data_IF_457533867455
#
_entry.id   IF_457533867455
#
_cell.length_a   1.000
_cell.length_b   1.000
_cell.length_c   1.000
_cell.angle_alpha   90.00
_cell.angle_beta   90.00
_cell.angle_gamma   90.00
#
_symmetry.space_group_name_H-M   'P 1'
#
loop_
_entity.id
_entity.type
_entity.pdbx_description
1 polymer ?
#
# COMPACT_ATOMS: atom_id res chain seq x y z
N UNK A 1 -29.82 14.96 -25.67
CA UNK A 1 -29.34 14.26 -24.71
C UNK A 1 -28.33 14.07 -24.22
N UNK A 2 -27.45 15.28 -23.39
CA UNK A 2 -25.96 14.95 -23.38
C UNK A 2 -25.82 13.73 -22.30
N UNK A 3 -25.92 12.45 -21.94
CA UNK A 3 -25.22 12.00 -21.38
C UNK A 3 -24.01 12.63 -20.50
N UNK A 4 -23.94 12.81 -19.48
CA UNK A 4 -22.86 13.29 -18.65
C UNK A 4 -22.26 12.08 -18.11
N UNK A 5 -21.50 11.41 -18.71
CA UNK A 5 -20.71 10.55 -17.99
C UNK A 5 -20.19 10.92 -16.90
N UNK A 6 -20.18 10.43 -15.68
CA UNK A 6 -19.56 11.04 -14.18
C UNK A 6 -17.81 10.74 -14.72
N UNK A 7 -17.43 11.34 -15.34
CA UNK A 7 -15.77 11.40 -15.64
C UNK A 7 -15.10 11.75 -14.44
N UNK A 8 -14.95 11.10 -13.37
CA UNK A 8 -14.02 11.41 -12.69
C UNK A 8 -13.72 12.31 -11.63
N UNK A 9 -14.14 13.46 -11.67
CA UNK A 9 -14.31 14.48 -10.99
C UNK A 9 -14.01 14.49 -9.32
N UNK A 10 -13.65 13.32 -9.29
CA UNK A 10 -13.47 13.19 -7.57
C UNK A 10 -11.89 12.78 -6.76
N UNK A 11 -10.97 12.26 -8.25
CA UNK A 11 -10.00 11.30 -7.56
C UNK A 11 -8.45 12.16 -7.53
N UNK A 12 -8.94 13.35 -7.54
CA UNK A 12 -7.62 14.58 -6.72
C UNK A 12 -8.29 15.35 -5.28
N UNK A 13 -9.68 14.54 -4.99
CA UNK A 13 -9.72 15.15 -3.50
C UNK A 13 -8.71 14.92 -2.23
N UNK A 14 -8.19 15.79 -1.99
CA UNK A 14 -6.98 15.40 -1.04
C UNK A 14 -7.91 15.20 -0.02
N UNK A 15 -8.95 15.03 0.52
CA UNK A 15 -9.77 14.55 1.75
C UNK A 15 -10.14 12.90 1.26
N UNK A 16 -10.02 12.94 -0.08
CA UNK A 16 -10.62 11.13 -0.46
C UNK A 16 -9.27 10.32 0.36
N UNK A 17 -8.15 10.40 -0.11
CA UNK A 17 -7.31 9.20 1.04
C UNK A 17 -7.68 8.90 2.30
N UNK A 18 -8.09 9.82 3.04
CA UNK A 18 -8.13 10.02 4.03
C UNK A 18 -9.54 9.21 4.44
N UNK A 19 -11.03 9.97 3.96
CA UNK A 19 -12.21 9.54 4.23
C UNK A 19 -12.17 7.67 3.58
N UNK A 20 -11.22 7.21 2.74
CA UNK A 20 -11.28 5.40 2.29
C UNK A 20 -10.53 5.20 3.68
N UNK A 21 -9.42 5.37 3.45
CA UNK A 21 -8.30 4.76 4.76
C UNK A 21 -9.34 4.40 6.66
N UNK A 22 -10.06 5.97 6.72
CA UNK A 22 -10.95 5.68 7.75
C UNK A 22 -12.03 4.65 7.87
N UNK A 23 -12.61 4.60 6.67
CA UNK A 23 -13.79 3.78 6.41
C UNK A 23 -13.12 2.17 6.38
N UNK A 24 -11.60 1.78 5.85
CA UNK A 24 -11.32 0.41 5.54
C UNK A 24 -10.72 -0.06 7.14
N UNK A 25 -9.97 1.08 7.52
CA UNK A 25 -10.10 0.69 8.91
C UNK A 25 -11.60 0.39 10.05
N UNK A 26 -12.52 1.13 9.60
CA UNK A 26 -13.78 0.81 10.30
C UNK A 26 -13.88 -0.82 9.57
N UNK A 27 -14.35 -0.84 8.66
CA UNK A 27 -14.30 -2.40 8.27
C UNK A 27 -13.16 -3.57 9.28
N UNK A 28 -11.84 -3.20 9.00
CA UNK A 28 -11.17 -4.25 9.73
C UNK A 28 -11.63 -4.45 11.51
N UNK A 29 -12.00 -3.25 11.87
CA UNK A 29 -12.44 -3.67 13.10
C UNK A 29 -13.79 -4.46 13.18
N UNK A 30 -14.46 -4.31 12.59
CA UNK A 30 -16.16 -5.00 12.32
C UNK A 30 -15.63 -6.44 11.66
N UNK A 31 -14.49 -6.34 10.43
CA UNK A 31 -14.18 -7.64 10.09
C UNK A 31 -14.72 -7.87 8.99
N UNK A 32 -15.15 -6.55 7.82
CA UNK A 32 -15.49 -6.95 7.01
C UNK A 32 -14.70 -6.95 5.85
N UNK A 33 -14.77 -8.00 4.91
CA UNK A 33 -14.10 -8.00 3.99
C UNK A 33 -12.43 -8.12 4.57
N UNK A 34 -12.24 -8.66 5.36
CA UNK A 34 -10.61 -9.13 5.85
C UNK A 34 -10.59 -10.53 5.19
N UNK A 35 -9.63 -10.89 4.60
CA UNK A 35 -9.55 -12.02 3.65
C UNK A 35 -8.10 -12.43 4.21
N UNK A 36 -7.38 -12.17 5.35
CA UNK A 36 -5.97 -12.53 6.03
C UNK A 36 -6.21 -12.54 7.71
N UNK A 37 -5.47 -13.32 8.28
CA UNK A 37 -5.18 -13.33 9.49
C UNK A 37 -4.21 -13.34 9.53
N UNK A 38 -3.34 -12.09 10.29
CA UNK A 38 -1.69 -12.44 11.07
C UNK A 38 -1.83 -12.88 12.46
N UNK A 39 -1.03 -13.78 12.75
CA UNK A 39 -0.81 -14.55 13.64
C UNK A 39 0.69 -13.93 14.62
N UNK A 40 0.29 -13.50 15.30
CA UNK A 40 1.70 -12.93 16.61
C UNK A 40 1.76 -12.86 17.84
N UNK A 41 2.54 -14.04 18.33
CA UNK A 41 2.48 -14.42 19.90
C UNK A 41 0.95 -14.46 20.08
N UNK A 42 -0.03 -15.21 19.62
CA UNK A 42 -0.88 -15.76 19.67
C UNK A 42 -2.43 -15.20 19.68
N UNK A 43 -1.91 -13.77 19.21
CA UNK A 43 -2.57 -12.79 19.02
C UNK A 43 -3.04 -12.83 17.31
N UNK A 44 -4.04 -12.43 17.26
CA UNK A 44 -4.78 -12.69 15.91
C UNK A 44 -5.30 -11.05 15.47
N UNK A 45 -4.73 -11.04 13.75
CA UNK A 45 -5.15 -9.42 13.70
C UNK A 45 -5.21 -9.87 12.41
N UNK A 46 -7.13 -9.66 12.09
CA UNK A 46 -7.47 -9.34 10.98
C UNK A 46 -6.88 -8.34 10.21
N UNK A 47 -6.56 -8.40 8.77
CA UNK A 47 -6.54 -7.69 7.54
C UNK A 47 -6.76 -7.82 6.60
N UNK A 48 -6.69 -6.83 5.59
CA UNK A 48 -7.11 -6.51 3.73
C UNK A 48 -5.73 -6.76 3.43
N UNK A 49 -5.62 -7.96 2.64
CA UNK A 49 -4.12 -8.53 1.70
C UNK A 49 -3.93 -7.11 0.67
N UNK A 50 -4.77 -6.46 0.23
CA UNK A 50 -4.85 -5.17 -0.92
C UNK A 50 -3.82 -4.28 -0.35
N UNK A 51 -4.36 -3.66 1.52
CA UNK A 51 -4.02 -3.00 1.98
C UNK A 51 -2.44 -3.51 2.80
N UNK A 52 -2.29 -4.46 3.23
CA UNK A 52 -0.73 -4.95 3.54
C UNK A 52 0.48 -4.96 2.07
N UNK A 53 -0.12 -5.05 0.92
CA UNK A 53 0.47 -5.07 -0.18
C UNK A 53 1.00 -3.72 -0.67
N UNK A 54 0.25 -3.04 -0.48
CA UNK A 54 0.24 -1.77 -1.27
C UNK A 54 1.17 -1.27 0.15
N UNK A 55 1.21 -1.19 1.40
CA UNK A 55 1.87 -0.54 2.08
C UNK A 55 3.40 -1.40 2.73
N UNK A 56 3.37 -2.51 2.52
CA UNK A 56 4.91 -3.21 2.93
C UNK A 56 5.15 -4.52 1.36
N UNK A 57 6.50 -3.68 1.39
CA UNK A 57 7.13 -5.08 0.49
C UNK A 57 7.02 -6.39 0.72
N UNK A 58 7.24 -6.67 1.95
CA UNK A 58 7.68 -7.34 2.83
C UNK A 58 6.16 -8.51 2.68
N UNK A 59 4.62 -7.86 3.00
CA UNK A 59 3.69 -7.80 2.85
C UNK A 59 2.66 -8.81 1.21
N UNK A 60 3.92 -7.98 0.32
CA UNK A 60 3.22 -7.84 -0.89
C UNK A 60 3.84 -9.36 -0.83
N UNK A 61 5.30 -9.28 -1.19
CA UNK A 61 6.12 -10.57 -1.83
C UNK A 61 5.43 -12.15 -1.07
N UNK A 62 5.31 -11.94 0.12
CA UNK A 62 4.65 -12.97 1.09
C UNK A 62 3.11 -13.75 0.28
N UNK A 63 2.20 -11.92 0.18
CA UNK A 63 1.23 -12.80 -0.31
C UNK A 63 0.72 -12.91 -2.04
N UNK A 64 1.77 -12.72 -2.40
CA UNK A 64 1.68 -12.70 -4.16
C UNK A 64 2.19 -13.88 -4.19
N UNK A 65 3.32 -14.68 -3.16
CA UNK A 65 4.25 -16.01 -3.66
C UNK A 65 3.14 -17.26 -3.08
N UNK A 66 2.31 -17.83 -3.84
CA UNK A 66 1.52 -19.22 -3.10
C UNK A 66 2.26 -20.18 -2.23
N UNK A 67 3.92 -20.02 -1.77
CA UNK A 67 4.42 -20.89 -0.80
C UNK A 67 3.70 -20.69 -0.04
N UNK A 68 3.30 -21.41 0.57
CA UNK A 68 2.43 -21.60 2.01
C UNK A 68 2.68 -21.61 3.04
N UNK A 69 2.44 -20.26 3.90
CA UNK A 69 2.85 -19.75 5.07
C UNK A 69 2.49 -20.85 6.07
N UNK A 70 3.54 -21.60 5.99
CA UNK A 70 3.73 -22.54 7.34
C UNK A 70 4.11 -22.19 8.27
N UNK A 71 3.52 -22.40 10.12
CA UNK A 71 3.62 -21.17 11.08
C UNK A 71 5.26 -21.77 11.28
N UNK A 72 5.95 -23.21 10.74
CA UNK A 72 7.31 -23.24 11.25
C UNK A 72 8.35 -22.35 10.73
N UNK A 73 7.91 -21.45 9.70
CA UNK A 73 8.87 -20.24 8.71
C UNK A 73 8.11 -19.26 9.56
N UNK A 74 8.77 -19.18 10.64
CA UNK A 74 8.90 -17.92 11.91
C UNK A 74 10.69 -17.71 11.58
N UNK A 75 10.78 -17.22 9.63
CA UNK A 75 12.39 -16.55 9.53
C UNK A 75 11.48 -15.38 10.47
N UNK A 76 12.51 -14.88 11.32
CA UNK A 76 12.58 -13.79 11.88
C UNK A 76 12.65 -12.37 10.60
N UNK A 77 11.96 -11.36 11.17
CA UNK A 77 11.59 -10.65 10.42
C UNK A 77 13.58 -10.35 9.79
N UNK A 78 13.59 -10.12 8.68
CA UNK A 78 14.97 -9.31 8.44
C UNK A 78 15.07 -8.03 8.89
N UNK A 79 16.43 -7.92 9.27
CA UNK A 79 15.84 -6.85 10.29
C UNK A 79 15.46 -5.45 9.14
N UNK A 80 14.55 -4.45 10.02
CA UNK A 80 14.15 -3.73 9.53
C UNK A 80 16.10 -2.46 9.19
N UNK A 81 15.30 -1.61 8.59
CA UNK A 81 16.58 -0.64 8.14
C UNK A 81 17.38 -1.30 6.87
N UNK A 82 16.44 -0.90 5.44
CA UNK A 82 16.97 -0.33 5.06
C UNK A 82 16.68 0.91 4.27
N UNK A 83 17.71 1.94 4.43
CA UNK A 83 17.01 3.18 4.54
C UNK A 83 17.77 3.24 2.74
N UNK A 84 16.73 3.24 1.62
CA UNK A 84 16.42 3.74 0.61
C UNK A 84 15.23 4.11 0.00
N UNK A 85 14.33 5.26 0.13
CA UNK A 85 15.24 6.36 -0.73
C UNK A 85 14.96 7.51 -0.88
N UNK A 86 15.79 8.12 -0.46
CA UNK A 86 16.02 9.31 -0.07
C UNK A 86 15.24 10.37 -1.62
N UNK A 87 14.67 10.72 -1.61
CA UNK A 87 14.27 12.01 -2.75
C UNK A 87 15.05 12.48 -3.98
N UNK A 88 14.60 11.64 -4.99
CA UNK A 88 14.92 12.29 -6.22
C UNK A 88 14.32 13.51 -6.23
N UNK A 89 15.22 14.94 -6.08
CA UNK A 89 14.65 16.21 -6.39
C UNK A 89 14.50 15.81 -7.82
N UNK A 90 13.46 16.91 -8.65
CA UNK A 90 13.56 17.19 -9.94
C UNK A 90 14.55 18.39 -10.26
N UNK A 91 15.27 18.09 -11.20
CA UNK A 91 15.98 19.33 -11.97
C UNK A 91 15.40 19.75 -13.07
N UNK A 92 14.67 20.37 -12.98
CA UNK A 92 14.10 21.42 -14.02
C UNK A 92 15.33 21.53 -15.49
N UNK A 93 14.34 21.45 -16.45
CA UNK A 93 14.81 21.39 -18.09
C UNK A 93 15.73 23.19 -17.84
N UNK A 94 16.78 23.56 -18.04
CA UNK A 94 16.88 24.97 -18.48
C UNK A 94 17.93 24.60 -19.47
N UNK A 95 18.05 25.16 -21.11
CA UNK A 95 17.94 25.09 -22.42
C UNK A 95 19.82 25.27 -22.60
N UNK A 96 20.02 24.25 -23.29
CA UNK A 96 20.80 23.92 -24.47
C UNK A 96 20.95 25.61 -25.56
N UNK A 97 21.95 27.02 -24.98
CA UNK A 97 22.15 27.08 -26.35
C UNK A 97 23.88 26.98 -26.26
N UNK A 98 24.19 26.88 -27.46
CA UNK A 98 25.50 26.38 -27.47
C UNK A 98 26.24 27.60 -28.70
N UNK A 99 27.18 27.99 -28.27
CA UNK A 99 28.43 27.95 -29.01
C UNK A 99 28.92 29.21 -29.87
N UNK A 100 29.90 29.46 -29.09
CA UNK A 100 31.26 30.30 -30.14
C UNK A 100 30.95 29.97 -31.87
#
# INVERSE_FOLDING_TARGET
MTVVSPCTQNLMDSTHPHTVLSKLNEQRSQGLFCDVTIVVEDVKFRAHKNILAACSGYFRNALTTSETWTPAAVTTPPPLFSEAEAEKSPKTPTSADNAQ
#
